data_IF_969580752560
#
_entry.id   IF_969580752560
#
_cell.length_a   1.000
_cell.length_b   1.000
_cell.length_c   1.000
_cell.angle_alpha   90.00
_cell.angle_beta   90.00
_cell.angle_gamma   90.00
#
_symmetry.space_group_name_H-M   'P 1'
#
loop_
_entity.id
_entity.type
_entity.pdbx_description
1 polymer ?
#
# COMPACT_ATOMS: atom_id res chain seq x y z
N UNK A 1 -71.36 30.57 22.20
CA UNK A 1 -70.17 29.01 22.47
C UNK A 1 -70.37 28.66 21.28
N UNK A 2 -70.50 28.24 20.18
CA UNK A 2 -70.38 27.57 18.67
C UNK A 2 -69.23 28.51 18.35
N UNK A 3 -69.11 29.84 17.94
CA UNK A 3 -68.30 30.52 17.25
C UNK A 3 -66.81 30.39 17.66
N UNK A 4 -66.43 30.71 19.03
CA UNK A 4 -65.18 30.76 19.59
C UNK A 4 -64.52 29.02 19.18
N UNK A 5 -65.30 28.16 18.94
CA UNK A 5 -65.35 27.14 18.55
C UNK A 5 -64.49 26.71 17.10
N UNK A 6 -64.72 27.15 16.39
CA UNK A 6 -64.81 27.73 14.66
C UNK A 6 -63.87 28.45 14.33
N UNK A 7 -63.39 29.45 15.51
CA UNK A 7 -61.99 30.47 15.28
C UNK A 7 -60.71 29.45 15.51
N UNK A 8 -60.57 28.87 16.57
CA UNK A 8 -59.62 27.45 17.13
C UNK A 8 -59.37 26.61 16.25
N UNK A 9 -60.27 26.13 15.08
CA UNK A 9 -60.23 25.11 13.95
C UNK A 9 -59.66 25.89 12.90
N UNK A 10 -59.70 26.81 12.44
CA UNK A 10 -59.33 27.49 11.61
C UNK A 10 -57.53 28.03 11.46
N UNK A 11 -57.37 28.36 12.82
CA UNK A 11 -55.58 28.59 12.96
C UNK A 11 -54.96 27.39 12.81
N UNK A 12 -54.97 26.62 12.63
CA UNK A 12 -54.33 25.11 12.49
C UNK A 12 -54.26 24.40 11.08
N UNK A 13 -54.50 25.03 9.95
CA UNK A 13 -54.18 24.80 8.31
C UNK A 13 -52.66 24.94 8.27
N UNK A 14 -52.06 23.54 7.91
CA UNK A 14 -50.64 24.12 7.79
C UNK A 14 -50.19 24.80 6.04
N UNK A 15 -49.89 25.77 6.65
CA UNK A 15 -49.17 26.62 5.51
C UNK A 15 -48.67 26.30 4.43
N UNK A 16 -49.10 26.18 3.14
CA UNK A 16 -48.38 26.02 2.28
C UNK A 16 -46.61 25.56 2.36
N UNK A 17 -46.27 26.85 2.75
CA UNK A 17 -44.84 27.42 3.11
C UNK A 17 -44.53 26.82 4.13
N UNK A 18 -45.01 26.34 5.55
CA UNK A 18 -44.92 25.59 6.31
C UNK A 18 -44.63 24.11 6.35
N UNK A 19 -45.49 23.77 5.08
CA UNK A 19 -45.54 22.14 4.39
C UNK A 19 -44.53 22.03 3.91
N UNK A 20 -43.71 22.96 2.83
CA UNK A 20 -42.95 23.13 1.88
C UNK A 20 -41.29 22.70 2.97
N UNK A 21 -41.33 23.48 3.93
CA UNK A 21 -40.35 23.57 4.80
C UNK A 21 -39.86 22.66 5.29
N UNK A 22 -40.89 21.73 6.02
CA UNK A 22 -41.21 20.82 6.80
C UNK A 22 -40.67 19.40 5.78
N UNK A 23 -41.04 19.81 4.45
CA UNK A 23 -40.71 18.61 3.59
C UNK A 23 -39.04 18.74 2.85
N UNK A 24 -38.71 19.99 2.73
CA UNK A 24 -36.81 20.42 2.19
C UNK A 24 -36.24 19.95 3.35
N UNK A 25 -36.84 19.86 4.89
CA UNK A 25 -35.76 19.76 5.80
C UNK A 25 -36.08 17.89 6.21
N UNK A 26 -37.01 17.62 6.16
CA UNK A 26 -37.08 15.71 5.78
C UNK A 26 -36.23 15.41 4.87
N UNK A 27 -36.22 16.01 3.59
CA UNK A 27 -35.32 15.74 2.30
C UNK A 27 -33.80 15.66 2.66
N UNK A 28 -33.19 16.82 3.02
CA UNK A 28 -32.40 17.02 3.46
C UNK A 28 -31.55 16.44 4.54
N UNK A 29 -32.47 16.07 5.73
CA UNK A 29 -32.26 15.20 6.64
C UNK A 29 -31.86 13.43 6.04
N UNK A 30 -32.35 13.17 5.54
CA UNK A 30 -32.45 11.39 4.50
C UNK A 30 -31.24 11.69 3.94
N UNK A 31 -30.90 13.02 2.91
CA UNK A 31 -29.41 12.99 2.04
C UNK A 31 -28.21 13.12 2.98
N UNK A 32 -28.53 13.78 3.93
CA UNK A 32 -27.45 13.37 5.05
C UNK A 32 -27.09 12.38 5.76
N UNK A 33 -28.20 11.62 6.00
CA UNK A 33 -28.35 9.95 6.34
C UNK A 33 -27.38 9.52 5.46
N UNK A 34 -28.05 9.23 3.98
CA UNK A 34 -27.32 8.83 3.64
C UNK A 34 -25.69 8.81 3.19
N UNK A 35 -25.29 10.50 2.79
CA UNK A 35 -23.31 10.98 2.99
C UNK A 35 -23.05 10.29 4.23
N UNK A 36 -23.50 10.05 5.24
CA UNK A 36 -22.68 9.86 6.33
C UNK A 36 -22.49 8.38 6.46
N UNK A 37 -23.75 7.64 6.20
CA UNK A 37 -23.64 5.97 5.58
C UNK A 37 -22.41 5.85 4.93
N UNK A 38 -22.33 6.33 3.48
CA UNK A 38 -21.66 6.02 2.54
C UNK A 38 -20.17 6.34 2.90
N UNK A 39 -20.12 7.25 3.61
CA UNK A 39 -18.64 8.32 4.25
C UNK A 39 -18.13 6.79 5.46
N UNK A 40 -19.13 6.35 6.52
CA UNK A 40 -18.98 5.32 7.08
C UNK A 40 -18.34 4.11 6.70
N UNK A 41 -19.09 3.55 5.83
CA UNK A 41 -19.01 2.47 4.93
C UNK A 41 -17.38 2.38 4.26
N UNK A 42 -17.51 3.57 3.51
CA UNK A 42 -15.81 3.68 3.04
C UNK A 42 -14.70 3.48 3.88
N UNK A 43 -14.84 4.33 5.45
CA UNK A 43 -14.05 4.32 6.39
C UNK A 43 -13.96 2.85 6.70
N UNK A 44 -14.98 1.93 6.83
CA UNK A 44 -15.27 0.84 7.54
C UNK A 44 -14.09 -0.26 6.69
N UNK A 45 -14.46 -0.22 5.44
CA UNK A 45 -14.08 -0.71 4.54
C UNK A 45 -12.34 -1.14 4.23
N UNK A 46 -11.88 0.25 4.49
CA UNK A 46 -10.56 0.22 4.74
C UNK A 46 -9.54 -0.69 5.63
N UNK A 47 -10.47 -0.96 6.59
CA UNK A 47 -10.28 -1.69 8.05
C UNK A 47 -9.78 -2.83 7.39
N UNK A 48 -11.11 -3.47 6.86
CA UNK A 48 -10.91 -5.17 6.03
C UNK A 48 -10.24 -5.66 5.46
N UNK A 49 -9.64 -4.68 4.29
CA UNK A 49 -8.56 -4.71 3.43
C UNK A 49 -7.30 -5.31 4.58
N UNK A 50 -6.63 -4.14 4.97
CA UNK A 50 -5.89 -4.07 5.82
C UNK A 50 -5.20 -5.29 6.89
N UNK A 51 -6.67 -6.07 6.65
CA UNK A 51 -6.23 -7.32 7.33
C UNK A 51 -6.12 -9.02 6.98
N UNK A 52 -6.82 -8.56 5.74
CA UNK A 52 -6.84 -9.37 4.50
C UNK A 52 -5.02 -9.80 4.17
N UNK A 53 -4.63 -8.54 3.67
CA UNK A 53 -3.31 -8.59 2.97
C UNK A 53 -2.29 -9.03 4.30
N UNK A 54 -2.56 -9.14 5.37
CA UNK A 54 -1.86 -9.52 6.36
C UNK A 54 -1.67 -11.20 6.36
N UNK A 55 -2.56 -12.41 5.85
CA UNK A 55 -2.38 -13.58 5.88
C UNK A 55 -1.65 -13.68 4.69
N UNK A 56 -1.40 -12.80 3.36
CA UNK A 56 -0.76 -13.45 2.41
C UNK A 56 0.95 -12.22 2.32
N UNK A 57 1.22 -11.89 3.49
CA UNK A 57 1.95 -11.15 3.38
C UNK A 57 3.62 -12.25 3.13
N UNK A 58 3.52 -12.97 3.94
CA UNK A 58 4.61 -13.93 3.53
C UNK A 58 4.35 -14.72 1.99
N UNK A 59 5.46 -13.81 1.17
CA UNK A 59 5.76 -14.60 -0.28
C UNK A 59 6.71 -15.90 -0.27
N UNK A 60 6.83 -16.73 -1.17
CA UNK A 60 7.22 -18.05 -0.95
C UNK A 60 8.22 -17.96 -2.08
N UNK A 61 9.69 -17.18 -2.43
CA UNK A 61 9.81 -16.77 -3.40
C UNK A 61 10.26 -17.93 -4.45
N UNK A 62 10.96 -19.59 -3.35
CA UNK A 62 11.37 -20.63 -4.22
C UNK A 62 12.67 -20.94 -3.64
N UNK A 63 13.26 -22.21 -4.37
CA UNK A 63 14.22 -22.67 -3.87
C UNK A 63 15.60 -21.63 -3.98
N UNK A 64 16.35 -21.48 -3.21
CA UNK A 64 17.69 -21.12 -3.10
C UNK A 64 18.24 -20.99 -4.43
N UNK A 65 18.88 -22.48 -4.96
CA UNK A 65 19.12 -22.34 -6.10
C UNK A 65 18.56 -22.16 -7.66
N UNK A 66 17.59 -21.81 -7.52
CA UNK A 66 16.58 -21.11 -8.93
C UNK A 66 17.33 -19.88 -9.16
N UNK A 67 18.29 -18.97 -8.13
CA UNK A 67 18.58 -17.84 -8.15
C UNK A 67 20.41 -18.22 -8.53
N UNK A 68 20.31 -17.29 -9.82
CA UNK A 68 21.63 -17.65 -10.18
C UNK A 68 22.75 -16.07 -9.36
N UNK A 69 23.53 -16.08 -9.05
CA UNK A 69 24.57 -15.30 -8.05
C UNK A 69 24.56 -13.89 -9.38
N UNK A 70 24.74 -12.72 -8.99
CA UNK A 70 24.68 -11.05 -9.08
C UNK A 70 23.17 -11.39 -10.12
N UNK A 71 21.95 -11.12 -9.86
CA UNK A 71 20.75 -11.72 -10.54
C UNK A 71 19.56 -10.90 -9.69
N UNK A 72 18.64 -10.55 -10.58
CA UNK A 72 17.58 -9.48 -9.81
C UNK A 72 16.71 -10.59 -10.34
N UNK A 73 15.31 -11.03 -9.51
CA UNK A 73 14.31 -11.60 -10.11
C UNK A 73 13.04 -10.88 -9.68
N UNK A 74 11.90 -10.56 -10.50
CA UNK A 74 11.24 -9.56 -10.19
C UNK A 74 9.57 -10.02 -9.46
N UNK A 75 9.49 -9.92 -8.39
CA UNK A 75 8.01 -10.50 -8.01
C UNK A 75 6.87 -9.40 -8.23
N UNK A 76 5.81 -9.85 -8.61
CA UNK A 76 5.17 -8.46 -9.78
C UNK A 76 3.86 -8.73 -8.30
N UNK A 77 3.38 -9.26 -7.67
CA UNK A 77 2.52 -9.45 -6.75
C UNK A 77 2.99 -9.05 -5.32
N UNK A 78 4.05 -9.68 -5.38
CA UNK A 78 4.49 -8.86 -4.27
C UNK A 78 5.23 -7.49 -3.97
N UNK A 79 5.16 -6.83 -5.39
CA UNK A 79 6.08 -5.74 -5.40
C UNK A 79 7.26 -5.36 -4.81
N UNK A 80 8.37 -6.44 -5.09
CA UNK A 80 9.68 -6.37 -4.86
C UNK A 80 10.57 -6.87 -5.96
N UNK A 81 11.57 -6.94 -5.95
CA UNK A 81 12.49 -7.53 -6.50
C UNK A 81 13.70 -8.40 -5.41
N UNK A 82 13.89 -9.71 -5.79
CA UNK A 82 14.82 -10.52 -5.06
C UNK A 82 16.12 -10.56 -6.00
N UNK A 83 16.85 -9.94 -5.43
CA UNK A 83 18.40 -9.38 -5.50
C UNK A 83 19.46 -10.55 -4.80
N UNK A 84 19.98 -11.39 -5.90
CA UNK A 84 20.78 -12.52 -5.47
C UNK A 84 22.53 -12.04 -5.40
N UNK A 85 23.27 -11.50 -4.43
CA UNK A 85 24.36 -11.08 -4.56
C UNK A 85 25.72 -11.90 -5.31
N UNK A 86 26.67 -12.08 -5.36
CA UNK A 86 27.32 -12.09 -6.11
C UNK A 86 28.22 -13.12 -5.11
N UNK A 87 28.14 -12.84 -3.51
CA UNK A 87 28.38 -13.96 -2.44
C UNK A 87 27.51 -14.58 -2.12
N UNK A 88 26.64 -14.54 -2.84
CA UNK A 88 25.55 -15.60 -2.71
C UNK A 88 23.92 -15.06 -1.49
N UNK A 89 24.46 -13.92 -1.03
CA UNK A 89 23.66 -12.80 0.02
C UNK A 89 21.96 -12.73 -0.82
N UNK A 90 20.84 -12.83 -0.07
CA UNK A 90 20.01 -12.40 -0.87
C UNK A 90 19.46 -11.09 -0.31
N UNK A 91 18.74 -9.81 -1.11
CA UNK A 91 18.03 -8.91 -0.59
C UNK A 91 16.78 -8.46 -1.16
N UNK A 92 15.82 -8.08 -0.50
CA UNK A 92 14.35 -8.10 -1.15
C UNK A 92 14.06 -6.61 -0.85
N UNK A 93 14.09 -5.89 -2.40
CA UNK A 93 13.76 -4.48 -2.76
C UNK A 93 12.68 -4.10 -2.74
N UNK A 94 11.97 -3.06 -2.34
CA UNK A 94 10.76 -2.70 -3.10
C UNK A 94 11.00 -2.11 -4.17
N UNK A 95 9.96 -2.02 -5.36
CA UNK A 95 9.89 -1.85 -6.31
C UNK A 95 9.58 -0.07 -6.42
N UNK A 96 9.52 0.49 -5.11
CA UNK A 96 9.36 1.90 -5.15
C UNK A 96 10.25 2.60 -4.97
N UNK A 97 10.06 3.62 -6.14
CA UNK A 97 11.93 4.65 -5.94
C UNK A 97 11.20 5.65 -4.25
N UNK A 98 12.43 6.08 -3.74
CA UNK A 98 12.13 6.33 -2.81
C UNK A 98 12.42 8.10 -3.02
N UNK A 99 12.39 8.34 -4.04
CA UNK A 99 11.58 9.73 -4.48
C UNK A 99 10.17 9.95 -4.09
N UNK A 100 9.48 9.71 -5.55
CA UNK A 100 8.01 9.83 -5.34
C UNK A 100 7.34 8.89 -6.04
N UNK A 101 7.83 7.64 -5.80
CA UNK A 101 6.96 6.34 -5.74
C UNK A 101 6.95 5.42 -6.35
N UNK A 102 7.49 5.86 -7.90
CA UNK A 102 7.26 5.45 -9.26
C UNK A 102 7.84 3.78 -8.89
N UNK A 103 7.29 2.91 -9.41
CA UNK A 103 7.93 1.95 -10.03
C UNK A 103 9.24 2.15 -10.75
N UNK A 104 10.78 1.48 -10.07
CA UNK A 104 11.58 1.52 -10.58
C UNK A 104 11.86 -0.19 -11.45
N UNK A 105 12.09 -0.55 -12.45
CA UNK A 105 12.57 -1.60 -12.87
C UNK A 105 14.32 -1.90 -13.02
N UNK A 106 14.54 -3.35 -13.02
CA UNK A 106 15.56 -3.50 -13.30
C UNK A 106 15.91 -3.51 -14.62
N UNK A 107 17.37 -2.95 -14.62
CA UNK A 107 17.79 -2.91 -16.50
C UNK A 107 18.71 -3.61 -16.17
N UNK A 108 18.84 -5.20 -16.70
CA UNK A 108 20.12 -6.10 -16.78
C UNK A 108 20.93 -5.52 -17.61
N UNK A 109 21.06 -4.69 -18.56
CA UNK A 109 22.41 -4.46 -19.38
C UNK A 109 23.00 -3.65 -18.80
N UNK A 110 22.65 -2.85 -17.93
CA UNK A 110 23.09 -1.36 -16.98
C UNK A 110 23.27 -2.24 -15.47
N UNK A 111 22.92 -3.41 -15.17
CA UNK A 111 23.14 -3.47 -13.82
C UNK A 111 22.66 -2.80 -12.59
N UNK A 112 21.39 -2.43 -13.22
CA UNK A 112 20.90 -0.96 -12.32
C UNK A 112 19.67 -1.24 -12.26
N UNK A 113 18.53 -0.42 -11.30
CA UNK A 113 17.70 -0.40 -11.43
C UNK A 113 17.46 1.36 -11.63
N UNK A 114 16.31 1.77 -12.85
CA UNK A 114 16.41 2.98 -13.01
C UNK A 114 15.01 3.31 -13.10
N UNK A 115 14.97 5.09 -12.41
CA UNK A 115 13.47 5.19 -12.35
C UNK A 115 13.45 6.09 -13.38
N UNK A 116 12.20 5.48 -14.17
CA UNK A 116 12.07 6.59 -15.46
C UNK A 116 11.16 7.56 -15.36
N UNK A 117 10.71 8.23 -13.80
CA UNK A 117 10.16 9.52 -13.53
C UNK A 117 10.84 10.60 -13.35
N UNK A 118 12.36 10.39 -12.75
CA UNK A 118 12.66 11.66 -13.02
C UNK A 118 14.52 10.61 -12.82
N UNK A 119 14.58 9.96 -13.54
CA UNK A 119 16.35 9.46 -13.63
C UNK A 119 16.96 9.03 -12.50
N UNK A 120 16.39 8.60 -11.11
CA UNK A 120 17.04 8.18 -9.84
C UNK A 120 17.52 6.86 -10.64
N UNK A 121 18.54 6.45 -10.45
CA UNK A 121 19.09 5.29 -10.38
C UNK A 121 19.86 4.26 -9.30
N UNK A 122 19.66 3.00 -8.98
CA UNK A 122 20.19 2.00 -7.40
C UNK A 122 20.68 1.04 -8.18
N UNK A 123 21.65 0.91 -7.46
CA UNK A 123 22.51 -0.47 -7.94
C UNK A 123 21.99 -1.48 -7.53
N UNK A 124 22.37 -2.84 -7.34
CA UNK A 124 21.92 -4.54 -7.27
C UNK A 124 21.53 -4.26 -5.85
N UNK A 125 22.59 -3.51 -5.03
CA UNK A 125 21.87 -3.61 -3.50
C UNK A 125 20.33 -2.55 -2.93
N UNK A 126 20.29 -1.78 -4.11
CA UNK A 126 19.90 -0.88 -4.22
C UNK A 126 19.78 0.85 -3.53
N UNK A 127 21.25 0.26 -3.31
CA UNK A 127 21.76 1.90 -2.98
C UNK A 127 21.77 2.91 -4.37
N UNK A 128 21.64 4.30 -3.78
CA UNK A 128 21.61 5.55 -4.70
C UNK A 128 22.45 5.81 -5.78
N UNK A 129 22.59 5.45 -6.68
CA UNK A 129 23.91 5.69 -7.93
C UNK A 129 23.89 6.88 -8.86
N UNK A 130 22.38 7.42 -8.81
CA UNK A 130 22.08 8.85 -9.27
C UNK A 130 20.75 9.64 -8.44
N UNK A 131 20.75 10.45 -8.52
CA UNK A 131 19.58 11.51 -8.01
C UNK A 131 18.55 11.71 -8.98
N UNK A 132 17.57 12.11 -8.43
CA UNK A 132 17.07 12.42 -7.35
C UNK A 132 16.64 12.26 -5.91
N UNK A 133 16.64 10.82 -5.75
CA UNK A 133 16.44 9.59 -4.85
C UNK A 133 17.46 9.92 -3.66
N UNK A 134 16.76 10.39 -2.33
CA UNK A 134 17.16 11.04 -1.16
C UNK A 134 17.87 9.85 -0.17
N UNK A 135 17.42 8.67 -0.59
CA UNK A 135 17.95 7.09 0.39
C UNK A 135 17.68 5.98 -0.76
N UNK A 136 18.62 4.77 -0.50
CA UNK A 136 17.89 3.83 -0.96
C UNK A 136 17.03 3.22 -1.20
N UNK A 137 16.20 2.18 -2.07
CA UNK A 137 15.49 1.48 -1.88
C UNK A 137 15.11 0.96 -0.78
N UNK A 138 13.56 0.52 -0.02
CA UNK A 138 12.82 -0.35 0.57
C UNK A 138 13.58 -1.34 0.62
N UNK A 139 13.69 -2.41 1.99
CA UNK A 139 14.07 -3.75 1.95
C UNK A 139 12.99 -4.43 2.72
N UNK A 140 12.75 -5.56 2.28
CA UNK A 140 11.73 -6.46 2.55
C UNK A 140 12.39 -7.57 3.60
N UNK A 141 12.14 -8.12 4.85
CA UNK A 141 12.63 -9.13 5.57
C UNK A 141 12.90 -10.50 4.64
N UNK A 142 13.72 -11.03 4.99
CA UNK A 142 14.29 -12.54 4.38
C UNK A 142 14.33 -13.39 5.37
N UNK A 143 13.29 -14.49 4.95
CA UNK A 143 13.69 -15.99 5.69
C UNK A 143 14.06 -17.07 5.17
N UNK A 144 14.87 -18.22 5.25
CA UNK A 144 15.44 -18.44 4.47
C UNK A 144 15.17 -20.08 5.17
N UNK A 145 14.25 -20.78 5.20
CA UNK A 145 14.02 -22.29 5.82
C UNK A 145 13.77 -23.10 4.80
N UNK A 146 14.73 -24.47 5.09
CA UNK A 146 14.65 -25.62 4.03
C UNK A 146 15.00 -25.26 2.71
N UNK A 147 15.59 -24.44 2.51
CA UNK A 147 16.21 -24.07 0.97
C UNK A 147 15.14 -23.24 0.76
N UNK A 148 14.17 -22.50 1.09
CA UNK A 148 13.24 -22.04 0.63
C UNK A 148 13.46 -20.48 1.15
N UNK A 149 14.05 -19.76 -0.08
CA UNK A 149 13.49 -18.77 0.33
C UNK A 149 12.12 -17.84 0.58
N UNK A 150 11.72 -17.09 1.27
CA UNK A 150 10.35 -16.83 1.70
C UNK A 150 10.58 -14.78 2.69
N UNK A 151 9.64 -14.18 1.54
CA UNK A 151 9.90 -12.53 1.86
C UNK A 151 8.84 -12.20 2.74
N UNK A 152 9.18 -11.64 3.88
CA UNK A 152 7.94 -11.02 4.67
C UNK A 152 7.55 -9.05 4.50
N UNK A 153 6.26 -9.16 2.83
CA UNK A 153 5.90 -7.91 2.71
C UNK A 153 4.92 -7.03 2.98
N UNK A 154 4.65 -7.58 4.50
CA UNK A 154 3.58 -6.69 5.58
C UNK A 154 4.35 -5.25 5.37
N UNK A 155 5.63 -5.35 6.01
CA UNK A 155 6.23 -4.16 6.25
C UNK A 155 7.52 -3.77 5.60
N UNK A 156 7.66 -2.58 4.44
CA UNK A 156 9.12 -2.52 4.05
C UNK A 156 9.82 -2.14 5.32
N UNK A 157 11.00 -2.17 5.46
CA UNK A 157 12.08 -1.07 6.23
C UNK A 157 12.49 -0.18 5.36
N UNK A 158 12.60 0.78 6.15
CA UNK A 158 13.39 1.89 5.76
C UNK A 158 15.17 1.72 5.91
N UNK A 159 15.69 2.36 4.90
CA UNK A 159 17.37 2.32 5.39
C UNK A 159 17.69 3.83 5.00
N UNK A 160 19.26 3.81 5.28
CA UNK A 160 19.54 5.50 4.64
C UNK A 160 21.02 5.43 3.94
N UNK A 161 21.31 3.42 4.20
CA UNK A 161 22.57 2.89 3.23
C UNK A 161 22.48 2.03 3.12
N UNK A 162 23.18 1.25 2.63
CA UNK A 162 23.05 -0.32 2.15
C UNK A 162 24.50 -0.86 3.21
N UNK A 163 23.96 -2.12 4.06
CA UNK A 163 24.55 -2.64 5.11
C UNK A 163 24.97 -4.30 5.60
N UNK A 164 25.58 -4.65 5.25
CA UNK A 164 25.91 -5.98 4.99
C UNK A 164 25.11 -6.94 5.93
N UNK A 165 24.10 -6.45 7.20
CA UNK A 165 23.78 -6.94 7.99
C UNK A 165 22.41 -7.07 7.32
N UNK A 166 21.69 -6.71 6.65
CA UNK A 166 20.81 -6.56 5.90
C UNK A 166 20.35 -7.81 5.11
N UNK A 167 21.44 -8.42 4.50
CA UNK A 167 21.63 -9.56 3.53
C UNK A 167 21.41 -10.76 4.63
N UNK A 168 20.83 -11.25 3.53
CA UNK A 168 20.24 -13.04 4.42
C UNK A 168 21.27 -14.19 3.37
N UNK A 169 22.08 -14.56 4.09
CA UNK A 169 22.33 -15.56 3.63
C UNK A 169 21.82 -17.71 3.65
N UNK A 170 22.01 -18.17 2.70
CA UNK A 170 21.21 -19.42 3.21
C UNK A 170 22.42 -20.22 4.07
N UNK A 171 21.89 -21.02 5.07
CA UNK A 171 22.31 -21.77 6.10
C UNK A 171 23.66 -22.90 4.48
N UNK A 172 24.90 -22.82 4.78
CA UNK A 172 25.71 -23.37 4.44
C UNK A 172 25.87 -24.99 5.40
N UNK A 173 24.95 -25.85 4.03
CA UNK A 173 24.95 -27.17 4.44
C UNK A 173 26.69 -27.84 4.99
N UNK A 174 26.55 -27.99 5.65
CA UNK A 174 28.08 -29.07 6.31
C UNK A 174 27.80 -30.13 5.99
#
# INVERSE_FOLDING_TARGET
>A
MTEALKEEEAANEPSRRSFLNKLWIGLGLVALAEVVAVVFAFLRSNKSKAREADSDAIVMAGAVNKFEPNSVTAFVRGRFYLARLEDGGFLALSRKCTHLGCTVPWVEKEMKFACPCHASAFDITGDVINSPAPRPLDIYPIFIENNVVKVDTSKPLKRSEFRTEQVTYPEKKT
#
